data_IF_093681080273
#
_entry.id   IF_093681080273
#
_cell.length_a   1.000
_cell.length_b   1.000
_cell.length_c   1.000
_cell.angle_alpha   90.00
_cell.angle_beta   90.00
_cell.angle_gamma   90.00
#
_symmetry.space_group_name_H-M   'P 1'
#
loop_
_entity.id
_entity.type
_entity.pdbx_description
1 polymer ?
#
# COMPACT_ATOMS: atom_id res chain seq x y z
N UNK A 1 7.90 6.42 23.63
CA UNK A 1 6.97 7.06 22.38
C UNK A 1 6.10 5.79 22.08
N UNK A 2 4.41 5.84 21.99
CA UNK A 2 3.93 5.36 21.68
C UNK A 2 3.06 5.16 20.75
N UNK A 3 2.91 3.66 19.87
CA UNK A 3 3.27 3.99 18.14
C UNK A 3 1.36 3.58 18.34
N UNK A 4 0.29 3.67 17.42
CA UNK A 4 -0.73 3.68 16.83
C UNK A 4 -0.45 2.99 15.42
N UNK A 5 -1.20 1.72 15.14
CA UNK A 5 -1.56 1.40 14.33
C UNK A 5 -2.72 1.23 13.46
N UNK A 6 -2.90 2.55 12.55
CA UNK A 6 -4.53 2.27 12.02
C UNK A 6 -4.67 1.37 11.28
N UNK A 7 -5.38 0.27 11.16
CA UNK A 7 -5.55 -0.61 10.48
C UNK A 7 -7.06 -0.32 9.66
N UNK A 8 -6.79 -0.17 8.45
CA UNK A 8 -7.34 0.44 7.34
C UNK A 8 -8.09 -1.01 6.45
N UNK A 9 -8.44 -2.01 6.71
CA UNK A 9 -9.16 -3.07 5.64
C UNK A 9 -10.08 -1.96 4.83
N UNK A 10 -9.61 -1.50 3.49
CA UNK A 10 -10.44 -1.67 2.76
C UNK A 10 -11.66 -2.47 2.28
N UNK A 11 -12.40 -2.61 3.07
CA UNK A 11 -13.44 -3.61 2.45
C UNK A 11 -14.26 -2.02 2.06
N UNK A 12 -14.01 -1.51 1.04
CA UNK A 12 -14.95 -0.78 0.56
C UNK A 12 -14.86 -0.28 -0.68
N UNK A 13 -14.41 -0.84 -2.17
CA UNK A 13 -14.72 -0.49 -3.32
C UNK A 13 -14.63 -1.38 -4.28
N UNK A 14 -16.37 -2.24 -4.21
CA UNK A 14 -17.11 -2.82 -5.10
C UNK A 14 -18.51 -3.22 -5.17
N UNK A 15 -18.87 -1.90 -4.28
CA UNK A 15 -20.41 -1.93 -4.54
C UNK A 15 -20.93 -1.02 -5.30
N UNK A 16 -20.48 -0.28 -6.48
CA UNK A 16 -20.98 0.62 -7.41
C UNK A 16 -20.44 0.44 -8.97
N UNK A 17 -20.00 -0.87 -9.13
CA UNK A 17 -19.86 -1.18 -10.52
C UNK A 17 -20.69 -2.52 -10.95
N UNK A 18 -20.98 -3.24 -10.18
CA UNK A 18 -21.62 -4.32 -10.65
C UNK A 18 -23.49 -4.05 -10.42
N UNK A 19 -23.83 -3.44 -9.90
CA UNK A 19 -25.54 -2.97 -9.54
C UNK A 19 -26.14 -2.33 -10.37
N UNK A 20 -25.65 -1.56 -11.38
CA UNK A 20 -26.19 -0.59 -12.55
C UNK A 20 -26.59 -1.51 -13.38
N UNK A 21 -26.67 -3.05 -13.84
CA UNK A 21 -27.10 -3.23 -14.72
C UNK A 21 -27.67 -5.22 -14.59
N UNK A 22 -28.67 -4.81 -13.27
CA UNK A 22 -29.83 -5.55 -13.01
C UNK A 22 -30.76 -4.97 -12.15
N UNK A 23 -31.29 -3.73 -12.27
CA UNK A 23 -32.17 -3.25 -11.59
C UNK A 23 -33.40 -3.57 -12.21
N UNK A 24 -34.55 -3.81 -13.43
CA UNK A 24 -34.95 -3.66 -14.14
C UNK A 24 -35.77 -5.09 -14.16
N UNK A 25 -36.33 -5.91 -13.08
CA UNK A 25 -37.22 -6.41 -12.98
C UNK A 25 -37.62 -6.87 -12.04
N UNK A 26 -39.10 -6.96 -11.20
CA UNK A 26 -39.74 -7.89 -10.17
C UNK A 26 -39.78 -6.93 -9.07
N UNK A 27 -40.94 -6.95 -8.56
CA UNK A 27 -41.66 -6.40 -7.90
C UNK A 27 -42.26 -7.52 -6.86
N UNK A 28 -42.33 -7.11 -5.57
CA UNK A 28 -43.60 -7.52 -4.61
C UNK A 28 -43.70 -9.35 -3.84
N UNK A 29 -43.60 -9.22 -2.69
CA UNK A 29 -44.26 -10.31 -1.66
C UNK A 29 -43.92 -11.08 -1.35
N UNK A 30 -43.16 -11.71 -0.11
CA UNK A 30 -43.99 -12.05 1.33
C UNK A 30 -42.77 -12.81 2.24
N UNK A 31 -43.25 -12.99 3.61
CA UNK A 31 -42.86 -13.71 4.60
C UNK A 31 -42.77 -15.23 4.60
N UNK A 32 -42.00 -15.71 5.27
CA UNK A 32 -42.06 -17.19 5.89
C UNK A 32 -40.80 -17.54 5.74
N UNK A 33 -40.57 -18.21 7.52
CA UNK A 33 -39.41 -18.98 7.97
C UNK A 33 -38.66 -20.61 7.50
N UNK A 34 -37.51 -20.26 8.15
CA UNK A 34 -36.66 -21.50 8.59
C UNK A 34 -37.14 -23.00 7.58
N UNK A 35 -35.74 -23.77 6.84
CA UNK A 35 -35.32 -24.80 7.00
C UNK A 35 -34.28 -24.74 6.41
N UNK A 36 -32.84 -25.19 6.42
CA UNK A 36 -31.89 -25.57 5.36
C UNK A 36 -32.64 -27.15 4.42
N UNK A 37 -32.30 -26.89 2.99
CA UNK A 37 -30.73 -27.30 2.94
C UNK A 37 -30.08 -26.71 1.68
N UNK A 38 -28.92 -26.48 1.25
CA UNK A 38 -27.90 -25.85 0.42
C UNK A 38 -28.93 -25.80 -0.88
N UNK A 39 -28.24 -24.62 -1.37
CA UNK A 39 -29.68 -24.39 -2.83
C UNK A 39 -28.43 -25.07 -3.90
N UNK A 40 -28.92 -25.81 -5.02
CA UNK A 40 -28.51 -25.84 -6.18
C UNK A 40 -28.80 -25.32 -7.14
N UNK A 41 -27.71 -24.48 -7.86
CA UNK A 41 -27.79 -23.60 -8.84
C UNK A 41 -27.62 -24.60 -10.05
N UNK A 42 -28.52 -24.95 -10.96
CA UNK A 42 -28.29 -25.42 -12.25
C UNK A 42 -27.97 -24.19 -13.40
N UNK A 43 -27.13 -24.55 -14.27
CA UNK A 43 -27.08 -23.51 -15.36
C UNK A 43 -27.07 -23.88 -16.79
N UNK A 44 -27.96 -23.71 -17.85
CA UNK A 44 -28.04 -24.71 -19.23
C UNK A 44 -26.93 -25.10 -19.71
N UNK A 45 -25.48 -24.58 -19.85
CA UNK A 45 -24.39 -25.23 -19.92
C UNK A 45 -24.21 -26.33 -19.71
N UNK A 46 -25.13 -27.00 -18.74
CA UNK A 46 -24.44 -28.27 -18.33
C UNK A 46 -23.07 -27.93 -16.74
N UNK A 47 -23.11 -27.19 -16.64
CA UNK A 47 -22.36 -26.94 -15.24
C UNK A 47 -22.78 -27.45 -13.59
N UNK A 48 -22.50 -27.96 -13.12
CA UNK A 48 -22.96 -28.73 -11.67
C UNK A 48 -22.43 -27.88 -10.77
N UNK A 49 -22.88 -27.66 -9.57
CA UNK A 49 -21.70 -27.47 -8.41
C UNK A 49 -22.35 -28.35 -7.67
N UNK A 50 -21.06 -29.03 -6.99
CA UNK A 50 -20.59 -29.63 -5.25
C UNK A 50 -19.86 -28.91 -5.10
N UNK A 51 -19.94 -28.08 -3.77
CA UNK A 51 -18.32 -27.91 -2.75
C UNK A 51 -17.27 -27.40 -3.31
N UNK A 52 -16.53 -27.12 -2.14
CA UNK A 52 -15.69 -26.27 -2.39
C UNK A 52 -14.28 -26.02 -3.28
N UNK A 53 -14.41 -26.91 -4.46
CA UNK A 53 -12.82 -26.84 -5.40
C UNK A 53 -14.08 -26.60 -7.31
N UNK A 54 -13.11 -25.79 -7.73
CA UNK A 54 -13.57 -25.49 -9.19
C UNK A 54 -12.28 -26.36 -9.78
N UNK A 55 -12.38 -26.80 -10.58
CA UNK A 55 -11.41 -27.44 -12.25
C UNK A 55 -12.06 -26.73 -13.17
N UNK A 56 -11.29 -25.82 -13.92
CA UNK A 56 -11.42 -25.51 -15.47
C UNK A 56 -10.66 -25.97 -16.69
N UNK A 57 -11.05 -26.21 -17.42
CA UNK A 57 -10.43 -27.08 -18.39
C UNK A 57 -10.43 -25.68 -19.46
N UNK A 58 -9.73 -24.92 -19.80
CA UNK A 58 -9.74 -23.66 -20.73
C UNK A 58 -8.81 -24.07 -21.62
N UNK A 59 -8.87 -24.36 -22.95
CA UNK A 59 -8.07 -23.70 -24.22
C UNK A 59 -8.44 -22.77 -24.46
N UNK A 60 -7.70 -21.87 -24.86
CA UNK A 60 -8.06 -20.25 -25.79
C UNK A 60 -6.59 -19.51 -26.25
N UNK A 61 -7.14 -19.29 -27.85
CA UNK A 61 -6.24 -19.08 -28.47
C UNK A 61 -5.79 -18.04 -28.27
N UNK A 62 -4.27 -16.89 -28.56
CA UNK A 62 -3.89 -15.51 -28.19
C UNK A 62 -4.26 -15.14 -29.23
N UNK A 63 -5.14 -13.99 -29.21
CA UNK A 63 -5.35 -12.94 -30.06
C UNK A 63 -4.61 -11.39 -28.87
N UNK A 64 -3.77 -10.74 -29.53
CA UNK A 64 -2.67 -9.57 -28.89
C UNK A 64 -3.66 -8.63 -28.52
N UNK A 65 -3.73 -7.99 -27.34
CA UNK A 65 -3.61 -6.60 -27.03
C UNK A 65 -3.03 -6.33 -26.02
N UNK A 66 -2.03 -5.09 -26.79
CA UNK A 66 -1.29 -4.16 -25.80
C UNK A 66 -1.99 -3.74 -24.40
N UNK A 67 -1.39 -4.23 -23.47
CA UNK A 67 -1.71 -3.34 -21.98
C UNK A 67 -1.55 -2.02 -22.05
N UNK A 68 -1.92 -0.74 -21.49
CA UNK A 68 -0.89 0.29 -21.46
C UNK A 68 -0.64 0.34 -19.81
N UNK A 69 -0.36 -0.53 -19.07
CA UNK A 69 -0.26 -1.03 -17.64
C UNK A 69 1.46 -1.33 -18.23
N UNK A 70 1.74 -1.64 -19.14
CA UNK A 70 3.10 -2.33 -19.25
C UNK A 70 3.89 -0.90 -19.63
N UNK A 71 3.70 0.40 -20.50
CA UNK A 71 4.31 1.35 -20.66
C UNK A 71 4.63 2.17 -19.18
N UNK A 72 4.22 2.50 -18.25
CA UNK A 72 4.90 2.98 -17.15
C UNK A 72 5.69 2.78 -16.62
N UNK A 73 5.49 1.31 -16.24
CA UNK A 73 6.73 0.27 -15.34
C UNK A 73 7.88 0.40 -16.42
N UNK A 74 8.14 0.53 -17.88
CA UNK A 74 8.73 0.36 -18.39
C UNK A 74 9.68 1.64 -18.85
N UNK A 75 9.05 2.46 -19.21
CA UNK A 75 9.58 3.69 -19.33
C UNK A 75 10.34 4.29 -18.05
N UNK A 76 9.77 4.22 -16.81
CA UNK A 76 10.23 4.71 -15.30
C UNK A 76 11.26 3.70 -15.16
N UNK A 77 11.72 2.60 -15.33
CA UNK A 77 13.09 1.51 -15.78
C UNK A 77 13.79 2.18 -16.44
N UNK A 78 13.32 2.60 -17.89
CA UNK A 78 15.02 3.03 -19.00
C UNK A 78 15.50 4.53 -18.34
N UNK A 79 14.64 4.99 -17.60
CA UNK A 79 15.51 6.56 -16.49
C UNK A 79 16.27 6.25 -15.39
N UNK A 80 15.88 4.77 -14.66
CA UNK A 80 16.62 4.87 -13.66
C UNK A 80 17.82 4.02 -13.37
N UNK A 81 17.88 3.27 -14.74
CA UNK A 81 19.28 2.00 -14.95
C UNK A 81 20.46 2.82 -15.16
N UNK A 82 20.42 4.58 -15.51
CA UNK A 82 21.69 4.83 -16.42
C UNK A 82 21.63 6.32 -14.82
N UNK A 83 22.83 6.08 -14.04
CA UNK A 83 23.07 7.06 -13.06
C UNK A 83 23.59 6.58 -11.51
N UNK A 84 24.66 6.13 -11.94
CA UNK A 84 25.41 6.00 -10.05
C UNK A 84 26.58 4.72 -10.80
N UNK A 85 27.47 4.90 -11.03
CA UNK A 85 28.98 3.66 -10.91
C UNK A 85 28.98 3.28 -8.82
N UNK A 86 27.89 2.58 -8.42
CA UNK A 86 27.64 2.32 -7.53
C UNK A 86 28.79 1.30 -7.19
N UNK A 87 30.03 1.28 -6.37
CA UNK A 87 31.42 0.63 -6.34
C UNK A 87 30.78 -0.58 -5.52
N UNK A 88 31.58 -1.77 -6.51
CA UNK A 88 30.83 -3.08 -5.96
C UNK A 88 31.68 -3.29 -4.53
N UNK A 89 32.19 -2.45 -4.08
CA UNK A 89 33.47 -2.64 -2.68
C UNK A 89 32.05 -2.29 -1.80
N UNK A 90 30.64 -1.95 -2.16
CA UNK A 90 29.83 -1.65 -1.16
C UNK A 90 28.89 -2.72 -0.71
N UNK A 91 29.05 -4.10 -1.26
CA UNK A 91 28.88 -5.28 -0.40
C UNK A 91 29.88 -6.22 0.43
N UNK A 92 30.77 -5.71 1.25
CA UNK A 92 31.94 -6.56 2.06
C UNK A 92 31.34 -5.92 3.25
N UNK A 93 30.38 -5.08 3.63
CA UNK A 93 29.97 -4.27 5.02
C UNK A 93 28.72 -5.23 5.42
N UNK A 94 28.28 -5.64 6.87
CA UNK A 94 27.03 -6.36 7.22
C UNK A 94 26.23 -5.29 6.30
N UNK A 95 25.29 -5.83 5.83
CA UNK A 95 24.03 -5.03 5.67
C UNK A 95 23.10 -4.80 6.99
N UNK A 96 23.17 -4.03 7.17
CA UNK A 96 22.55 -4.00 8.85
C UNK A 96 21.97 -2.12 8.53
N UNK A 97 20.80 -2.10 9.30
CA UNK A 97 19.98 -0.79 9.51
C UNK A 97 20.13 -0.29 11.25
N UNK A 98 20.77 0.90 11.30
CA UNK A 98 20.79 1.22 12.68
C UNK A 98 19.68 1.22 13.08
N UNK A 99 19.28 1.35 14.42
CA UNK A 99 18.24 1.68 15.37
C UNK A 99 18.82 3.43 15.35
N UNK A 100 18.00 4.43 14.56
CA UNK A 100 18.32 5.69 14.35
C UNK A 100 17.32 6.15 13.39
N UNK A 101 17.35 7.69 13.94
CA UNK A 101 16.19 8.38 13.09
C UNK A 101 17.57 8.55 11.41
N UNK A 102 16.49 8.24 10.30
CA UNK A 102 17.07 8.28 8.98
C UNK A 102 16.57 9.37 8.04
N UNK A 103 17.21 10.58 8.26
CA UNK A 103 16.78 11.64 7.37
C UNK A 103 16.15 10.89 5.91
N UNK A 104 15.62 12.08 4.92
CA UNK A 104 15.42 11.62 3.71
C UNK A 104 16.43 11.59 2.75
N UNK A 105 17.65 11.56 3.33
CA UNK A 105 18.58 11.29 2.15
C UNK A 105 19.26 10.14 2.36
N UNK A 106 19.86 9.31 4.35
CA UNK A 106 19.95 8.34 4.68
C UNK A 106 18.47 7.09 4.36
N UNK A 107 17.12 7.72 4.52
CA UNK A 107 16.23 6.98 4.19
C UNK A 107 16.13 6.42 2.88
N UNK A 108 16.54 7.34 1.51
CA UNK A 108 16.66 7.01 0.13
C UNK A 108 17.37 6.10 -0.13
N UNK A 109 18.67 6.46 0.63
CA UNK A 109 19.99 5.61 0.74
C UNK A 109 19.79 4.00 0.75
N UNK A 110 19.37 4.03 1.97
CA UNK A 110 18.69 2.24 2.13
C UNK A 110 17.89 2.04 1.43
N UNK A 111 16.74 2.49 1.17
CA UNK A 111 16.14 1.57 -0.24
C UNK A 111 16.83 1.51 -1.35
N UNK A 112 17.61 2.51 -1.65
CA UNK A 112 18.21 1.93 -3.22
C UNK A 112 19.05 0.72 -2.96
N UNK A 113 20.01 0.94 -1.73
CA UNK A 113 20.97 -0.20 -1.41
C UNK A 113 20.20 -1.71 -1.49
N UNK A 114 19.09 -1.58 -0.44
CA UNK A 114 17.78 -2.95 -0.49
C UNK A 114 17.99 -3.27 -1.87
N UNK A 115 17.56 -2.17 -2.48
CA UNK A 115 16.91 -2.83 -3.98
C UNK A 115 17.83 -3.18 -4.64
N UNK A 116 19.38 -2.37 -5.01
CA UNK A 116 20.57 -2.95 -5.36
C UNK A 116 21.13 -4.74 -4.88
N UNK A 117 20.61 -4.63 -3.62
CA UNK A 117 21.57 -6.07 -2.94
C UNK A 117 20.46 -6.89 -2.88
N UNK A 118 18.92 -7.07 -3.13
CA UNK A 118 18.20 -7.68 -3.22
C UNK A 118 17.29 -7.71 -4.49
N UNK A 119 17.61 -7.59 -5.47
CA UNK A 119 16.92 -7.37 -6.89
C UNK A 119 15.58 -8.13 -7.32
N UNK A 120 15.92 -9.59 -6.59
CA UNK A 120 14.49 -10.50 -6.79
C UNK A 120 13.75 -10.07 -6.06
N UNK A 121 13.89 -9.71 -4.73
CA UNK A 121 12.86 -9.52 -4.09
C UNK A 121 12.33 -7.99 -3.89
N UNK A 122 12.76 -7.39 -4.64
CA UNK A 122 12.51 -5.90 -4.24
C UNK A 122 12.35 -5.20 -5.40
N UNK A 123 11.50 -4.05 -5.44
CA UNK A 123 11.57 -2.82 -6.50
C UNK A 123 10.71 -1.76 -5.57
N UNK A 124 11.74 -0.88 -6.02
CA UNK A 124 11.85 0.57 -5.39
C UNK A 124 11.01 1.01 -6.21
N UNK A 125 10.05 2.59 -6.51
CA UNK A 125 9.72 3.53 -7.52
C UNK A 125 8.98 4.63 -6.31
N UNK A 126 8.65 5.55 -7.09
CA UNK A 126 8.05 6.59 -6.19
C UNK A 126 6.91 7.34 -7.20
N UNK A 127 6.42 7.48 -5.85
CA UNK A 127 4.59 7.36 -6.95
C UNK A 127 4.27 8.86 -7.13
N UNK A 128 5.38 9.75 -6.50
CA UNK A 128 5.00 11.60 -7.23
C UNK A 128 6.54 12.28 -6.02
N UNK A 129 5.73 13.31 -5.76
CA UNK A 129 6.61 14.61 -5.03
C UNK A 129 6.28 15.46 -4.39
N UNK A 130 6.60 15.78 -2.97
CA UNK A 130 6.08 16.29 -2.10
C UNK A 130 6.48 17.37 -2.29
N UNK A 131 5.83 18.93 -1.36
CA UNK A 131 5.30 20.20 -1.98
C UNK A 131 7.47 20.58 -2.60
N UNK A 132 8.16 20.08 -1.43
CA UNK A 132 9.91 20.39 -1.31
C UNK A 132 10.32 19.99 -2.25
N UNK A 133 9.52 18.39 -3.97
CA UNK A 133 10.72 18.23 -4.56
C UNK A 133 11.55 16.58 -4.10
N UNK A 134 10.69 16.33 -3.03
CA UNK A 134 11.24 14.81 -2.26
C UNK A 134 10.43 13.78 -2.75
N UNK A 135 11.18 12.65 -2.96
CA UNK A 135 10.33 11.37 -3.71
C UNK A 135 9.61 10.94 -2.79
N UNK A 136 8.26 10.65 -3.07
CA UNK A 136 7.74 9.85 -2.04
C UNK A 136 7.44 8.19 -2.32
N UNK A 137 8.47 8.05 -1.95
CA UNK A 137 9.30 6.49 -1.87
C UNK A 137 8.67 5.00 -1.64
N UNK A 138 8.42 4.20 -2.67
CA UNK A 138 7.62 2.99 -1.98
C UNK A 138 8.39 2.01 -2.84
N UNK A 139 8.37 1.43 -1.63
CA UNK A 139 9.66 -0.23 -1.65
C UNK A 139 8.61 -1.50 -1.76
N UNK A 140 8.30 -1.79 -3.34
CA UNK A 140 8.12 -3.41 -3.05
C UNK A 140 8.44 -4.36 -2.62
N UNK A 141 8.09 -5.34 -1.34
CA UNK A 141 9.18 -6.78 -1.16
C UNK A 141 8.10 -7.63 -1.24
N UNK A 142 8.53 -8.79 -2.44
CA UNK A 142 7.70 -9.89 -2.53
C UNK A 142 8.78 -10.87 -3.18
N UNK A 143 8.48 -12.54 -3.72
CA UNK A 143 9.08 -12.95 -4.45
C UNK A 143 8.75 -12.88 -6.21
N UNK A 144 8.04 -11.86 -6.29
CA UNK A 144 7.61 -11.42 -7.57
C UNK A 144 7.72 -9.69 -7.52
N UNK A 145 8.38 -8.68 -7.48
CA UNK A 145 8.08 -7.47 -7.15
C UNK A 145 7.92 -6.79 -8.28
N UNK A 146 8.43 -6.98 -9.79
CA UNK A 146 8.32 -6.17 -10.42
C UNK A 146 6.19 -5.99 -11.20
N UNK A 147 5.37 -7.30 -11.07
CA UNK A 147 4.35 -7.33 -11.56
C UNK A 147 3.58 -8.11 -10.91
N UNK A 148 2.00 -8.20 -10.46
CA UNK A 148 1.03 -8.41 -10.00
C UNK A 148 0.90 -9.94 -10.00
N UNK A 149 0.45 -10.79 -9.87
CA UNK A 149 0.33 -12.06 -9.97
C UNK A 149 -1.34 -12.65 -9.30
N UNK A 150 -1.89 -13.07 -10.17
CA UNK A 150 -3.04 -13.53 -10.44
C UNK A 150 -3.30 -14.67 -8.79
N UNK A 151 -3.96 -14.19 -7.74
CA UNK A 151 -4.12 -14.92 -6.65
C UNK A 151 -3.20 -14.48 -5.22
N UNK A 152 -2.38 -13.66 -5.81
CA UNK A 152 -1.32 -13.08 -4.68
C UNK A 152 -1.81 -11.66 -4.57
N UNK A 153 -2.42 -11.27 -3.31
CA UNK A 153 -2.64 -9.62 -2.72
C UNK A 153 -1.87 -8.75 -2.80
N UNK A 154 -2.06 -7.29 -2.71
CA UNK A 154 -1.06 -6.27 -3.18
C UNK A 154 -1.83 -5.79 -1.37
N UNK A 155 -0.94 -5.58 -0.53
CA UNK A 155 -0.77 -5.29 1.13
C UNK A 155 -0.33 -3.91 0.82
N UNK A 156 -0.79 -3.13 1.37
CA UNK A 156 0.52 -1.76 1.70
C UNK A 156 0.63 -1.11 3.07
N UNK A 157 1.39 -0.70 3.45
CA UNK A 157 1.73 0.12 4.49
C UNK A 157 2.62 1.62 4.42
N UNK A 158 1.84 2.17 5.24
CA UNK A 158 2.16 3.16 4.88
C UNK A 158 2.55 4.64 6.47
N UNK A 159 3.91 4.87 6.66
CA UNK A 159 4.59 5.48 7.72
C UNK A 159 4.22 7.34 7.67
N UNK A 160 4.11 7.29 8.87
CA UNK A 160 5.22 9.87 8.80
C UNK A 160 4.43 10.08 7.66
N UNK A 161 3.12 10.14 7.93
CA UNK A 161 2.03 10.88 7.48
C UNK A 161 2.01 12.06 7.83
N UNK A 162 2.30 11.87 9.43
CA UNK A 162 2.92 13.28 9.97
C UNK A 162 4.19 13.01 9.97
N UNK A 163 4.66 14.50 9.80
CA UNK A 163 6.15 14.06 9.81
C UNK A 163 6.83 14.25 10.96
N UNK A 164 6.11 14.55 12.26
CA UNK A 164 6.80 14.28 13.37
C UNK A 164 7.02 13.17 14.38
N UNK A 165 5.65 12.33 13.89
CA UNK A 165 5.40 10.91 14.17
C UNK A 165 6.73 9.63 13.91
N UNK A 166 7.66 9.95 14.03
CA UNK A 166 8.96 9.23 13.43
C UNK A 166 8.67 7.53 13.34
N UNK A 167 8.35 7.26 14.78
CA UNK A 167 8.66 6.09 14.90
C UNK A 167 7.84 5.23 13.80
N UNK A 168 6.57 5.45 13.52
CA UNK A 168 6.13 4.92 11.91
C UNK A 168 7.14 4.77 10.96
N UNK A 169 7.98 5.24 10.75
CA UNK A 169 9.05 5.76 9.43
C UNK A 169 10.05 4.21 9.70
N UNK A 170 10.24 5.02 10.95
CA UNK A 170 12.06 3.63 11.23
C UNK A 170 11.25 2.28 11.34
N UNK A 171 10.38 1.94 12.07
CA UNK A 171 9.79 0.86 12.39
C UNK A 171 9.30 -0.04 10.73
N UNK A 172 8.44 1.13 9.80
CA UNK A 172 8.68 0.23 8.23
C UNK A 172 10.29 0.18 7.39
N UNK A 173 11.44 1.14 7.96
CA UNK A 173 12.47 0.64 7.43
C UNK A 173 12.88 -0.94 7.90
N UNK A 174 12.94 -0.83 9.28
CA UNK A 174 13.52 -2.18 10.15
C UNK A 174 12.40 -3.56 9.59
N UNK A 175 10.80 -3.45 9.47
CA UNK A 175 10.18 -4.11 8.63
C UNK A 175 10.95 -4.27 7.11
N UNK A 176 10.88 -3.75 6.32
CA UNK A 176 11.74 -4.04 4.90
C UNK A 176 12.65 -4.56 4.88
N UNK A 177 14.11 -4.16 6.21
CA UNK A 177 15.41 -4.99 6.32
C UNK A 177 15.25 -6.24 6.91
N UNK A 178 14.27 -6.83 7.90
CA UNK A 178 13.72 -8.07 8.24
C UNK A 178 12.91 -8.95 7.46
N UNK A 179 12.65 -8.66 6.30
CA UNK A 179 11.79 -9.55 5.37
C UNK A 179 12.52 -9.84 4.48
N UNK A 180 13.75 -9.09 3.88
CA UNK A 180 14.44 -9.13 3.08
C UNK A 180 15.86 -10.30 3.66
N UNK A 181 15.92 -9.89 4.74
CA UNK A 181 17.67 -10.64 5.15
C UNK A 181 16.93 -12.21 5.51
N UNK A 182 15.46 -12.16 5.98
CA UNK A 182 15.14 -13.56 6.56
C UNK A 182 14.67 -14.04 5.47
N UNK A 183 14.19 -13.75 4.16
CA UNK A 183 13.71 -14.68 3.33
C UNK A 183 14.22 -16.25 3.07
N UNK A 184 15.37 -16.02 3.05
CA UNK A 184 15.83 -17.42 2.30
C UNK A 184 15.97 -18.37 4.29
N UNK A 185 15.90 -17.75 5.31
CA UNK A 185 16.22 -18.56 6.54
C UNK A 185 15.01 -18.68 7.85
N UNK A 186 13.79 -17.91 7.02
CA UNK A 186 12.86 -18.27 7.90
C UNK A 186 11.71 -18.62 6.99
N UNK A 187 10.79 -19.62 7.53
CA UNK A 187 10.28 -20.66 6.12
C UNK A 187 8.46 -19.72 6.38
N UNK A 188 8.20 -18.99 7.61
CA UNK A 188 7.24 -17.85 7.29
C UNK A 188 7.08 -16.84 6.76
N UNK A 189 8.45 -15.83 6.93
CA UNK A 189 8.77 -14.75 5.97
C UNK A 189 8.79 -15.43 4.80
N UNK A 190 9.12 -16.63 4.19
CA UNK A 190 9.59 -16.98 2.79
C UNK A 190 8.30 -17.26 2.33
N UNK A 191 7.19 -18.07 2.97
CA UNK A 191 5.97 -18.24 2.59
C UNK A 191 5.20 -16.35 2.17
N UNK A 192 5.04 -15.54 3.25
CA UNK A 192 4.36 -14.50 3.15
C UNK A 192 4.97 -13.75 1.64
N UNK A 193 6.04 -13.70 1.75
CA UNK A 193 6.64 -12.80 -0.03
C UNK A 193 6.47 -13.79 -0.76
N UNK A 194 6.54 -14.86 -0.86
CA UNK A 194 5.92 -15.65 -2.14
C UNK A 194 4.45 -15.63 -2.20
N UNK A 195 3.64 -15.40 -1.18
CA UNK A 195 2.55 -15.57 -1.40
C UNK A 195 1.85 -14.15 -1.35
N UNK A 196 2.53 -12.87 -1.06
CA UNK A 196 1.90 -11.65 -1.00
C UNK A 196 3.00 -10.36 -1.25
N UNK A 197 2.02 -9.49 -1.96
CA UNK A 197 3.11 -8.59 -2.62
C UNK A 197 2.90 -7.44 -1.83
N UNK A 198 3.97 -6.86 -1.05
CA UNK A 198 4.05 -6.20 0.00
C UNK A 198 4.43 -4.85 -0.21
N UNK A 199 3.91 -3.35 -0.29
CA UNK A 199 3.86 -1.64 -1.13
C UNK A 199 4.59 -1.58 0.53
N UNK A 200 5.39 -0.53 0.61
CA UNK A 200 5.89 -0.08 2.07
C UNK A 200 6.38 1.13 1.47
N UNK A 201 5.83 1.86 2.24
CA UNK A 201 5.94 3.85 2.10
C UNK A 201 6.51 4.15 3.55
N UNK A 202 7.47 4.34 3.80
CA UNK A 202 8.14 4.73 4.91
C UNK A 202 7.56 6.32 5.51
N UNK A 203 7.35 7.23 4.47
CA UNK A 203 6.97 8.25 4.93
C UNK A 203 6.51 9.29 3.63
N UNK A 204 5.05 9.31 3.65
CA UNK A 204 3.92 10.46 2.77
C UNK A 204 4.46 11.63 3.09
N UNK A 205 5.29 11.88 4.40
CA UNK A 205 5.48 13.72 4.53
C UNK A 205 6.60 13.65 4.66
N UNK A 206 7.81 13.43 4.00
CA UNK A 206 9.65 13.89 4.02
C UNK A 206 9.66 15.00 4.75
N UNK A 207 9.30 16.28 3.83
CA UNK A 207 9.10 17.83 4.37
C UNK A 207 9.03 17.98 5.43
N UNK A 208 7.93 17.72 6.44
CA UNK A 208 7.47 17.29 7.50
C UNK A 208 8.19 16.92 8.39
N UNK A 209 8.42 16.00 8.14
CA UNK A 209 10.04 14.93 8.56
C UNK A 209 11.39 15.92 9.17
N UNK A 210 11.79 16.36 8.33
CA UNK A 210 13.14 17.41 7.89
C UNK A 210 13.24 18.56 9.14
N UNK A 211 11.30 19.05 9.16
CA UNK A 211 12.06 20.41 10.00
C UNK A 211 11.49 19.67 11.39
N UNK A 212 10.98 18.41 11.68
CA UNK A 212 10.53 17.89 13.12
C UNK A 212 12.07 18.06 13.71
N UNK A 213 11.54 18.25 15.22
CA UNK A 213 12.43 18.15 16.13
C UNK A 213 12.48 16.74 17.02
N UNK A 214 13.70 15.72 17.25
CA UNK A 214 13.85 14.74 18.00
C UNK A 214 14.12 14.96 19.30
N UNK A 215 13.54 14.42 19.89
CA UNK A 215 13.25 14.40 21.73
C UNK A 215 11.74 15.14 21.64
N UNK A 216 10.60 16.37 20.32
CA UNK A 216 9.87 16.60 20.98
C UNK A 216 8.47 15.58 20.87
N UNK A 217 8.26 15.06 22.18
CA UNK A 217 6.96 14.31 22.18
C UNK A 217 6.00 14.79 22.38
N UNK A 218 5.87 16.30 22.26
CA UNK A 218 4.16 16.86 22.05
C UNK A 218 4.69 18.12 21.29
N UNK A 219 3.44 18.76 20.34
CA UNK A 219 3.75 19.65 19.97
C UNK A 219 3.22 19.51 18.17
N UNK A 220 2.86 20.36 17.30
CA UNK A 220 2.84 20.20 15.93
C UNK A 220 3.73 20.12 15.03
N UNK A 221 5.12 21.00 15.77
CA UNK A 221 6.37 21.09 14.50
C UNK A 221 7.23 19.86 13.57
N UNK A 222 6.47 20.13 12.07
CA UNK A 222 6.99 18.76 11.45
C UNK A 222 6.14 17.97 11.53
N UNK A 223 4.31 18.35 12.34
CA UNK A 223 3.17 17.60 11.57
C UNK A 223 2.67 17.66 10.05
N UNK A 224 2.39 18.53 10.03
CA UNK A 224 1.94 19.14 8.72
C UNK A 224 2.63 18.95 7.38
N UNK A 225 2.15 19.15 6.37
CA UNK A 225 3.00 19.15 5.17
C UNK A 225 3.67 20.66 4.54
N UNK A 226 4.67 20.82 3.75
CA UNK A 226 5.68 22.02 3.86
C UNK A 226 4.74 23.07 3.11
N UNK A 227 3.58 22.77 3.33
CA UNK A 227 2.19 24.17 3.07
C UNK A 227 1.46 24.32 4.36
N UNK A 228 1.61 23.61 5.18
CA UNK A 228 1.07 23.75 6.78
C UNK A 228 -0.56 22.79 6.77
N UNK A 229 -0.66 22.25 5.78
CA UNK A 229 -2.04 20.92 5.70
C UNK A 229 -1.46 19.93 6.52
N UNK A 230 -2.31 19.60 6.87
CA UNK A 230 -2.56 18.18 7.85
C UNK A 230 -3.18 16.77 6.49
N UNK A 231 -1.94 16.66 6.19
CA UNK A 231 -2.46 15.29 5.39
C UNK A 231 -3.81 13.93 5.64
N UNK A 232 -3.72 14.06 6.84
CA UNK A 232 -4.62 13.07 7.15
C UNK A 232 -6.60 14.04 7.42
N UNK A 233 -6.18 15.01 6.99
CA UNK A 233 -7.23 15.97 7.01
C UNK A 233 -7.39 16.20 5.40
N UNK A 234 -6.62 15.97 4.43
CA UNK A 234 -6.73 16.57 3.08
C UNK A 234 -7.24 15.42 2.35
N UNK A 235 -7.58 14.14 2.49
CA UNK A 235 -8.47 13.28 1.97
C UNK A 235 -9.93 13.48 1.53
N UNK A 236 -10.46 13.16 0.63
CA UNK A 236 -11.94 13.33 0.10
C UNK A 236 -12.24 12.68 1.23
N UNK A 237 -13.91 13.14 2.08
CA UNK A 237 -14.50 12.28 3.00
C UNK A 237 -16.07 12.20 2.42
N UNK A 238 -15.97 10.95 3.14
CA UNK A 238 -17.56 10.44 2.83
C UNK A 238 -18.82 10.90 3.23
N UNK A 239 -18.85 11.51 4.42
CA UNK A 239 -19.48 11.86 5.00
C UNK A 239 -19.84 13.84 4.93
N UNK A 240 -18.73 14.47 4.54
CA UNK A 240 -19.17 16.08 4.69
C UNK A 240 -17.80 16.25 3.48
N UNK A 241 -18.17 17.21 2.64
CA UNK A 241 -17.49 17.96 1.24
C UNK A 241 -16.13 18.15 2.06
N UNK A 242 -14.40 17.73 1.40
CA UNK A 242 -13.64 18.57 1.89
C UNK A 242 -13.19 19.54 0.64
N UNK A 243 -13.46 20.33 1.41
CA UNK A 243 -13.17 21.35 0.41
C UNK A 243 -11.31 22.70 0.67
N UNK A 244 -10.69 21.49 0.83
CA UNK A 244 -9.42 21.75 1.45
C UNK A 244 -8.88 21.52 -0.12
N UNK A 245 -7.50 22.40 -0.32
CA UNK A 245 -6.77 22.72 -1.19
C UNK A 245 -6.24 21.47 -1.04
N UNK A 246 -6.59 20.35 -2.39
CA UNK A 246 -5.14 19.37 -2.32
C UNK A 246 -3.69 19.22 -2.30
N UNK A 247 -3.45 18.41 -1.65
CA UNK A 247 -1.72 18.34 -1.57
C UNK A 247 -1.03 17.52 -2.39
N UNK A 248 0.14 17.52 -3.11
CA UNK A 248 0.75 17.02 -4.00
C UNK A 248 0.80 15.61 -3.29
N UNK A 249 1.22 15.34 -1.82
CA UNK A 249 1.21 14.10 -1.43
C UNK A 249 0.32 13.07 -1.29
N UNK A 250 -0.91 13.84 -0.68
CA UNK A 250 -2.23 13.37 -0.97
C UNK A 250 -2.66 12.90 -2.34
N UNK A 251 -2.64 13.71 -3.50
CA UNK A 251 -3.08 13.22 -4.71
C UNK A 251 -2.09 12.20 -5.26
N UNK A 252 -0.78 12.18 -5.13
CA UNK A 252 -0.02 10.81 -5.49
C UNK A 252 -0.70 9.54 -4.64
N UNK A 253 -0.60 9.81 -3.88
CA UNK A 253 -1.53 8.40 -2.52
C UNK A 253 -2.83 7.89 -3.35
N UNK A 254 -3.81 8.68 -3.68
CA UNK A 254 -5.24 8.84 -4.31
C UNK A 254 -5.08 8.23 -5.62
N UNK A 255 -3.78 8.71 -6.66
CA UNK A 255 -3.54 7.68 -7.68
C UNK A 255 -2.81 6.15 -7.92
N UNK A 256 -2.03 6.53 -6.73
CA UNK A 256 -1.44 5.00 -6.29
C UNK A 256 -2.41 4.14 -6.01
N UNK A 257 -3.25 4.82 -5.24
CA UNK A 257 -4.47 3.42 -4.70
C UNK A 257 -5.49 3.58 -5.68
N UNK A 258 -5.91 4.26 -6.49
CA UNK A 258 -7.12 4.08 -7.42
C UNK A 258 -6.05 3.28 -8.90
N UNK A 259 -4.58 2.65 -8.90
CA UNK A 259 -4.05 1.90 -9.74
C UNK A 259 -3.72 0.54 -9.37
N UNK A 260 -3.46 0.46 -8.27
CA UNK A 260 -3.38 -0.71 -7.57
C UNK A 260 -4.57 -1.38 -6.72
N UNK A 261 -4.83 -2.66 -6.92
CA UNK A 261 -5.63 -3.42 -6.24
C UNK A 261 -5.02 -4.05 -4.79
N UNK A 262 -5.54 -2.81 -3.78
CA UNK A 262 -4.88 -3.41 -2.49
C UNK A 262 -5.93 -3.96 -1.64
N UNK A 263 -5.89 -5.07 -1.01
CA UNK A 263 -6.66 -6.01 -0.55
C UNK A 263 -6.42 -5.86 1.25
N UNK A 264 -5.67 -4.83 1.75
CA UNK A 264 -4.99 -4.78 2.96
C UNK A 264 -4.27 -3.33 3.44
N UNK A 265 -4.93 -2.45 3.90
CA UNK A 265 -4.19 -1.51 4.04
C UNK A 265 -3.50 -1.23 5.44
N UNK A 266 -2.34 -0.77 6.29
CA UNK A 266 -1.90 0.08 7.81
C UNK A 266 -1.34 1.51 7.32
N UNK A 267 -1.99 2.37 7.99
CA UNK A 267 -1.26 3.60 8.19
C UNK A 267 -0.70 3.77 9.57
N UNK A 268 0.34 3.61 9.76
CA UNK A 268 0.91 4.18 10.79
C UNK A 268 0.81 5.30 11.58
N UNK A 269 0.91 5.41 12.57
CA UNK A 269 1.27 7.06 13.58
C UNK A 269 1.84 7.03 14.71
N UNK A 270 2.22 8.01 14.85
CA UNK A 270 2.84 7.90 16.85
C UNK A 270 1.76 9.34 17.65
N UNK A 271 1.92 9.11 18.95
CA UNK A 271 1.11 9.73 19.90
C UNK A 271 0.08 9.16 21.10
N UNK A 272 -0.48 7.88 20.39
CA UNK A 272 -0.94 6.93 21.40
C UNK A 272 -0.95 5.59 20.98
N UNK A 273 -0.89 4.32 21.52
CA UNK A 273 -1.05 2.98 21.46
C UNK A 273 -2.64 2.59 21.74
N UNK A 274 -2.57 2.30 20.48
CA UNK A 274 -4.40 1.99 19.87
C UNK A 274 -4.04 1.33 18.66
N UNK A 275 -4.89 0.24 18.26
CA UNK A 275 -5.20 0.53 16.68
C UNK A 275 -7.19 0.60 16.19
N UNK A 276 -7.32 2.26 15.59
CA UNK A 276 -8.02 2.63 15.01
C UNK A 276 -8.27 2.09 13.96
N UNK A 277 -9.85 1.75 13.73
CA UNK A 277 -10.37 1.18 12.46
C UNK A 277 -11.38 1.83 12.02
N UNK A 278 -11.91 1.71 10.91
CA UNK A 278 -12.77 2.82 10.02
C UNK A 278 -14.21 2.97 11.47
N UNK A 279 -14.92 3.60 10.84
CA UNK A 279 -15.01 4.84 10.03
C UNK A 279 -14.27 5.83 11.79
N UNK A 280 -13.84 7.01 10.67
CA UNK A 280 -12.96 7.85 11.86
C UNK A 280 -13.83 9.18 11.94
N UNK A 281 -15.27 9.12 11.10
CA UNK A 281 -16.04 10.00 11.19
C UNK A 281 -17.10 9.83 11.08
N UNK A 282 -18.19 11.19 11.67
CA UNK A 282 -19.54 10.43 11.24
C UNK A 282 -20.71 11.60 10.72
N UNK A 283 -21.59 11.82 9.98
CA UNK A 283 -22.35 12.32 9.61
C UNK A 283 -22.30 13.84 10.34
N UNK A 284 -22.90 13.72 11.68
CA UNK A 284 -23.12 14.90 12.85
C UNK A 284 -21.96 15.23 13.59
N UNK A 285 -20.40 15.08 13.16
CA UNK A 285 -19.52 15.13 13.78
C UNK A 285 -19.69 16.87 13.63
N UNK A 286 -19.28 17.44 14.31
CA UNK A 286 -18.89 19.12 14.42
C UNK A 286 -17.53 19.26 13.79
#
# INVERSE_FOLDING_TARGET
MKTVISILAIATWLYTASLAADLSHIANRTQVSIASPSPRLSLDDGTTFVGDSISVNAGFQAQGVSDPANSLSELQQRKYQGGSNLNLDTFTEPYTIDYKYHNFDRMTKFLRQTTARYPSLTALYSIGKSVQGRDLWVLVVSASPYEHMLGKPDVKYIGNIHGNEAVSRELLLQLIHYLVTNYATDNFVKWLLDNTRIHIMPSMNPDGFEVSKEGSCDGTQGRYNARGFDLNRNFPDYFKQNNRRAQPETEAVKEWVSKIQFVLSGSLHGGALVASYPFDNTPNSR
#
